data_IF_590912923482
#
_entry.id   IF_590912923482
#
_cell.length_a   1.000
_cell.length_b   1.000
_cell.length_c   1.000
_cell.angle_alpha   90.00
_cell.angle_beta   90.00
_cell.angle_gamma   90.00
#
_symmetry.space_group_name_H-M   'P 1'
#
loop_
_entity.id
_entity.type
_entity.pdbx_description
1 polymer ?
#
# COMPACT_ATOMS: atom_id res chain seq x y z
N UNK A 1 -10.43 7.16 22.12
CA UNK A 1 -9.82 6.35 21.43
C UNK A 1 -9.55 5.92 19.83
N UNK A 2 -9.42 6.36 19.35
CA UNK A 2 -8.84 6.60 17.54
C UNK A 2 -9.87 5.73 17.15
N UNK A 3 -10.86 6.54 16.62
CA UNK A 3 -11.40 6.27 15.15
C UNK A 3 -10.92 7.15 14.17
N UNK A 4 -9.68 7.38 13.42
CA UNK A 4 -8.72 8.31 13.09
C UNK A 4 -8.09 7.61 11.96
N UNK A 5 -8.35 6.34 12.01
CA UNK A 5 -7.38 5.00 10.86
C UNK A 5 -8.02 5.03 9.86
N UNK A 6 -9.36 4.90 10.15
CA UNK A 6 -9.97 3.94 8.74
C UNK A 6 -10.96 5.39 7.79
N UNK A 7 -10.62 6.35 7.54
CA UNK A 7 -10.66 7.63 6.20
C UNK A 7 -9.70 7.58 5.51
N UNK A 8 -9.69 6.46 4.70
CA UNK A 8 -9.15 6.63 3.32
C UNK A 8 -9.54 8.00 2.74
N UNK A 9 -8.23 8.63 2.30
CA UNK A 9 -8.08 9.97 2.02
C UNK A 9 -8.94 10.09 0.90
N UNK A 10 -9.72 10.73 0.74
CA UNK A 10 -10.38 11.36 -0.54
C UNK A 10 -12.43 11.32 -0.19
N UNK A 11 -12.55 10.93 0.83
CA UNK A 11 -14.20 11.19 1.54
C UNK A 11 -14.53 12.64 1.17
N UNK A 12 -13.67 13.45 1.11
CA UNK A 12 -14.48 14.80 0.58
C UNK A 12 -13.24 15.85 0.27
N UNK A 13 -13.85 15.52 -1.48
CA UNK A 13 -13.14 16.08 -3.13
C UNK A 13 -13.70 17.45 -2.76
N UNK A 14 -12.53 18.62 -3.17
CA UNK A 14 -13.19 20.00 -3.75
C UNK A 14 -14.29 19.93 -4.34
N UNK A 15 -15.26 20.36 -4.45
CA UNK A 15 -16.19 20.57 -5.90
C UNK A 15 -15.85 21.44 -7.00
N UNK A 16 -14.74 22.02 -6.80
CA UNK A 16 -14.05 22.17 -7.82
C UNK A 16 -12.39 22.83 -7.55
N UNK A 17 -11.75 22.23 -8.51
CA UNK A 17 -9.73 22.64 -8.04
C UNK A 17 -9.21 21.07 -8.62
N UNK A 18 -8.02 21.10 -8.35
CA UNK A 18 -6.97 20.33 -8.89
C UNK A 18 -6.54 19.35 -7.50
N UNK A 19 -6.73 18.40 -7.55
CA UNK A 19 -5.88 17.59 -6.22
C UNK A 19 -5.06 16.92 -6.52
N UNK A 20 -3.81 17.91 -5.72
CA UNK A 20 -2.46 16.89 -5.80
C UNK A 20 -2.20 15.86 -5.54
N UNK A 21 -1.54 15.08 -6.43
CA UNK A 21 -1.04 13.17 -5.83
C UNK A 21 -0.59 13.51 -4.23
N UNK A 22 -0.75 12.62 -3.75
CA UNK A 22 0.15 12.28 -2.41
C UNK A 22 1.26 11.60 -2.60
N UNK A 23 2.74 11.67 -2.55
CA UNK A 23 3.92 11.22 -2.23
C UNK A 23 3.54 10.56 -1.28
N UNK A 24 4.50 9.09 -2.10
CA UNK A 24 4.70 7.99 -1.21
C UNK A 24 6.23 7.52 -0.88
N UNK A 25 6.36 7.08 0.25
CA UNK A 25 7.86 6.79 0.49
C UNK A 25 7.76 5.15 -0.38
N UNK A 26 9.26 4.85 -1.10
CA UNK A 26 9.78 3.89 -1.68
C UNK A 26 9.57 3.02 -0.71
N UNK A 27 9.56 1.49 -1.03
CA UNK A 27 9.57 0.26 -0.59
C UNK A 27 10.89 0.05 0.23
N UNK A 28 11.15 -0.54 1.49
CA UNK A 28 12.57 -0.52 2.19
C UNK A 28 13.31 -1.53 1.53
N UNK A 29 12.43 -2.54 1.31
CA UNK A 29 13.12 -4.06 0.98
C UNK A 29 13.25 -3.36 -0.69
N UNK A 30 12.41 -3.62 -1.53
CA UNK A 30 12.60 -3.23 -3.13
C UNK A 30 12.85 -2.20 -3.34
N UNK A 31 12.94 -0.82 -2.21
CA UNK A 31 13.30 0.45 -3.11
C UNK A 31 12.07 1.17 -4.28
N UNK A 32 10.92 0.59 -3.95
CA UNK A 32 10.28 0.77 -5.59
C UNK A 32 9.03 0.98 -4.71
N UNK A 33 8.54 2.31 -5.15
CA UNK A 33 7.01 3.02 -5.22
C UNK A 33 6.05 2.03 -5.32
N UNK A 34 5.73 0.92 -6.73
CA UNK A 34 5.14 0.31 -7.05
C UNK A 34 4.53 -0.37 -6.18
N UNK A 35 5.64 -1.08 -5.21
CA UNK A 35 5.59 -2.57 -4.14
C UNK A 35 4.69 -2.06 -2.93
N UNK A 36 5.03 -0.52 -2.87
CA UNK A 36 4.53 0.06 -1.70
C UNK A 36 3.17 0.39 -1.83
N UNK A 37 2.72 0.66 -3.31
CA UNK A 37 1.17 1.07 -3.69
C UNK A 37 0.62 -0.29 -3.16
N UNK A 38 0.98 -1.42 -3.80
CA UNK A 38 0.33 -2.51 -3.70
C UNK A 38 0.23 -2.88 -2.41
N UNK A 39 0.90 -2.95 -1.96
CA UNK A 39 1.20 -3.34 -0.08
C UNK A 39 0.12 -2.59 0.31
N UNK A 40 -0.08 -1.03 0.40
CA UNK A 40 -1.03 -0.34 0.75
C UNK A 40 -2.88 -0.52 0.27
N UNK A 41 -2.23 -0.66 -0.85
CA UNK A 41 -3.59 -1.32 -1.11
C UNK A 41 -4.59 -2.85 -1.06
N UNK A 42 -3.78 -3.66 -0.67
CA UNK A 42 -4.15 -4.99 0.13
C UNK A 42 -4.42 -5.03 1.59
N UNK A 43 -3.53 -4.00 2.28
CA UNK A 43 -3.65 -3.48 3.51
C UNK A 43 -5.27 -3.56 3.90
N UNK A 44 -5.70 -4.55 4.49
CA UNK A 44 -7.26 -4.07 5.42
C UNK A 44 -6.68 -3.79 6.73
N UNK A 45 -7.81 -2.85 7.68
CA UNK A 45 -7.80 -2.82 8.53
C UNK A 45 -6.57 -1.41 9.80
N UNK A 46 -5.12 -1.12 8.38
CA UNK A 46 -4.74 -0.78 8.53
C UNK A 46 -3.37 -1.46 9.02
N UNK A 47 -3.45 -2.76 9.12
CA UNK A 47 -2.52 -3.58 9.23
C UNK A 47 -1.53 -3.96 8.19
N UNK A 48 -0.52 -2.82 8.60
CA UNK A 48 0.82 -2.62 7.23
C UNK A 48 1.74 -3.90 7.30
N UNK A 49 2.29 -4.42 8.67
CA UNK A 49 2.27 -5.29 8.82
C UNK A 49 2.08 -6.95 8.73
N UNK A 50 0.86 -7.26 7.91
CA UNK A 50 0.50 -8.50 7.74
C UNK A 50 0.20 -8.44 6.08
N UNK A 51 -0.10 -6.89 5.77
CA UNK A 51 -0.33 -7.02 4.40
C UNK A 51 1.21 -6.81 3.68
N UNK A 52 2.43 -6.63 4.05
CA UNK A 52 3.59 -6.64 4.05
C UNK A 52 3.98 -8.73 3.93
N UNK A 53 3.85 -9.36 4.82
CA UNK A 53 4.09 -10.66 5.18
C UNK A 53 3.43 -11.29 3.78
N UNK A 54 2.15 -10.94 3.16
CA UNK A 54 1.54 -11.55 2.58
C UNK A 54 2.09 -11.13 1.20
N UNK A 55 2.28 -10.02 1.09
CA UNK A 55 3.01 -9.57 -0.33
C UNK A 55 4.47 -9.93 -0.86
N UNK A 56 5.18 -9.88 0.27
CA UNK A 56 6.95 -11.17 0.29
C UNK A 56 6.77 -12.31 0.06
N UNK A 57 5.74 -12.92 0.98
CA UNK A 57 5.09 -14.47 0.63
C UNK A 57 4.56 -15.00 -0.53
N UNK A 58 3.88 -13.97 -0.82
CA UNK A 58 3.00 -14.34 -2.69
C UNK A 58 4.82 -13.86 -3.52
N UNK A 59 5.59 -13.09 -3.52
CA UNK A 59 6.83 -13.41 -4.19
C UNK A 59 7.65 -14.40 -4.45
N UNK A 60 7.83 -14.70 -2.60
CA UNK A 60 8.67 -16.22 -2.52
C UNK A 60 7.90 -17.02 -3.23
N UNK A 61 6.42 -17.41 -3.62
CA UNK A 61 5.76 -18.39 -4.17
C UNK A 61 5.90 -18.10 -5.85
N UNK A 62 6.17 -16.97 -6.04
CA UNK A 62 6.11 -16.27 -7.54
C UNK A 62 7.82 -17.02 -8.22
N UNK A 63 8.40 -16.32 -7.44
CA UNK A 63 9.98 -16.92 -7.78
C UNK A 63 10.21 -18.48 -7.89
N UNK A 64 9.17 -19.09 -6.97
CA UNK A 64 9.43 -20.56 -7.00
C UNK A 64 9.05 -21.19 -7.85
N UNK A 65 7.43 -20.93 -8.10
CA UNK A 65 6.94 -21.42 -9.68
C UNK A 65 7.53 -20.69 -10.77
N UNK A 66 8.03 -19.73 -10.91
CA UNK A 66 8.80 -19.01 -12.49
C UNK A 66 10.50 -19.53 -12.56
N UNK A 67 10.87 -19.85 -11.53
CA UNK A 67 12.29 -20.43 -11.90
C UNK A 67 13.27 -18.91 -11.67
N UNK A 68 13.11 -18.02 -11.91
CA UNK A 68 13.45 -16.58 -12.05
C UNK A 68 13.45 -15.78 -9.91
#
# INVERSE_FOLDING_TARGET
MSLIIYVKEGRKVPRKGYIPKRDILPDPVYSNKVVTKLVNQIMVDGKKGVAQQIVYGAFDIIQEKTGK
#
